data_IF_223866097319
#
_entry.id   IF_223866097319
#
_cell.length_a   1.000
_cell.length_b   1.000
_cell.length_c   1.000
_cell.angle_alpha   90.00
_cell.angle_beta   90.00
_cell.angle_gamma   90.00
#
_symmetry.space_group_name_H-M   'P 1'
#
loop_
_entity.id
_entity.type
_entity.pdbx_description
1 polymer ?
#
# COMPACT_ATOMS: atom_id res chain seq x y z
N UNK A 1 -10.05 -10.70 -26.49
CA UNK A 1 -9.31 -8.96 -25.93
C UNK A 1 -8.42 -9.82 -25.14
N UNK A 2 -7.53 -10.71 -24.92
CA UNK A 2 -7.07 -11.39 -24.04
C UNK A 2 -4.84 -11.01 -24.27
N UNK A 3 -4.63 -10.54 -25.16
CA UNK A 3 -3.44 -10.29 -25.73
C UNK A 3 -2.80 -8.97 -25.47
N UNK A 4 -3.43 -8.04 -25.03
CA UNK A 4 -3.25 -6.53 -24.16
C UNK A 4 -2.69 -6.29 -22.41
N UNK A 5 -3.52 -7.63 -22.12
CA UNK A 5 -3.35 -7.89 -20.56
C UNK A 5 -1.58 -8.12 -19.84
N UNK A 6 -1.42 -9.21 -21.23
CA UNK A 6 0.37 -10.11 -20.64
C UNK A 6 0.80 -9.13 -21.27
N UNK A 7 1.25 -7.96 -22.08
CA UNK A 7 2.21 -6.97 -22.49
C UNK A 7 2.40 -6.18 -20.86
N UNK A 8 1.41 -5.78 -20.30
CA UNK A 8 1.12 -4.58 -19.21
C UNK A 8 2.19 -5.24 -18.11
N UNK A 9 1.45 -6.38 -17.86
CA UNK A 9 2.29 -7.01 -16.82
C UNK A 9 3.98 -7.50 -16.94
N UNK A 10 4.33 -7.84 -18.32
CA UNK A 10 5.83 -8.40 -18.70
C UNK A 10 6.31 -6.25 -18.51
N UNK A 11 5.97 -5.23 -18.93
CA UNK A 11 5.89 -4.13 -18.62
C UNK A 11 6.19 -3.67 -17.11
N UNK A 12 5.67 -3.96 -16.30
CA UNK A 12 5.90 -3.85 -14.88
C UNK A 12 7.34 -4.27 -13.76
N UNK A 13 6.96 -5.86 -14.90
CA UNK A 13 8.27 -6.40 -13.69
C UNK A 13 9.44 -5.59 -14.33
N UNK A 14 9.85 -5.33 -15.68
CA UNK A 14 10.91 -4.89 -16.56
C UNK A 14 11.48 -3.06 -15.90
N UNK A 15 10.52 -2.75 -15.24
CA UNK A 15 10.25 -1.63 -14.69
C UNK A 15 11.34 -1.59 -13.38
N UNK A 16 10.73 -2.37 -12.43
CA UNK A 16 11.26 -2.28 -10.95
C UNK A 16 12.77 -2.94 -11.03
N UNK A 17 13.10 -3.70 -11.83
CA UNK A 17 14.88 -3.95 -12.09
C UNK A 17 16.01 -2.62 -12.14
N UNK A 18 15.34 -2.05 -12.83
CA UNK A 18 16.10 -0.50 -12.95
C UNK A 18 16.39 0.17 -11.80
N UNK A 19 16.00 0.64 -10.72
CA UNK A 19 15.21 1.13 -9.94
C UNK A 19 16.12 0.37 -8.64
N UNK A 20 17.19 -0.29 -8.70
CA UNK A 20 17.48 -1.28 -7.35
C UNK A 20 16.26 -2.08 -6.37
N UNK A 21 15.29 -2.12 -7.38
CA UNK A 21 14.18 -2.90 -6.41
C UNK A 21 14.31 -4.63 -7.03
N UNK A 22 14.15 -5.74 -6.18
CA UNK A 22 14.02 -6.68 -6.55
C UNK A 22 13.03 -7.48 -6.09
N UNK A 23 12.30 -8.15 -6.66
CA UNK A 23 11.46 -9.10 -6.56
C UNK A 23 12.02 -10.01 -5.98
N UNK A 24 11.20 -10.23 -4.50
CA UNK A 24 11.71 -11.29 -3.55
C UNK A 24 10.97 -12.56 -3.23
N UNK A 25 9.48 -13.09 -3.63
CA UNK A 25 8.87 -13.86 -3.98
C UNK A 25 7.84 -13.63 -5.27
N UNK A 26 7.61 -14.84 -5.40
CA UNK A 26 6.36 -14.76 -6.45
C UNK A 26 5.51 -15.66 -6.22
N UNK A 27 4.48 -15.69 -5.56
CA UNK A 27 3.99 -16.61 -5.12
C UNK A 27 2.34 -17.06 -5.67
N UNK A 28 1.45 -17.88 -5.01
CA UNK A 28 -0.09 -18.14 -5.95
C UNK A 28 -0.97 -16.75 -5.24
N UNK A 29 -0.10 -16.31 -3.82
CA UNK A 29 -0.93 -15.76 -3.10
C UNK A 29 -0.57 -13.95 -3.14
N UNK A 30 0.18 -13.42 -4.23
CA UNK A 30 0.96 -12.18 -4.16
C UNK A 30 2.42 -12.20 -4.72
N UNK A 31 2.97 -11.02 -5.12
CA UNK A 31 3.76 -10.52 -5.33
C UNK A 31 4.90 -9.49 -4.35
N UNK A 32 6.49 -10.27 -4.10
CA UNK A 32 6.65 -9.26 -3.20
C UNK A 32 7.99 -8.55 -3.72
N UNK A 33 8.24 -7.22 -3.27
CA UNK A 33 9.17 -6.03 -4.36
C UNK A 33 9.91 -5.51 -2.95
N UNK A 34 11.25 -5.78 -3.00
CA UNK A 34 11.86 -5.08 -2.18
C UNK A 34 12.58 -4.07 -2.97
N UNK A 35 12.63 -2.68 -2.48
CA UNK A 35 13.76 -1.84 -2.83
C UNK A 35 15.17 -1.77 -2.35
N UNK A 36 16.24 -2.29 -2.37
CA UNK A 36 17.34 -2.40 -1.56
C UNK A 36 18.03 -0.54 -1.53
N UNK A 37 16.93 -0.15 -0.34
CA UNK A 37 17.85 1.23 -0.14
C UNK A 37 17.37 1.17 1.71
N UNK A 38 17.30 0.12 2.16
CA UNK A 38 16.80 -0.36 3.63
C UNK A 38 18.62 -0.26 4.65
N UNK A 39 18.74 1.27 4.82
CA UNK A 39 19.77 1.74 6.03
C UNK A 39 19.34 1.37 7.42
N UNK A 40 19.46 0.62 8.22
CA UNK A 40 19.07 0.63 9.82
C UNK A 40 17.56 0.03 10.03
N UNK A 41 17.00 -1.21 9.22
CA UNK A 41 16.07 -2.02 9.68
C UNK A 41 15.10 -1.57 10.25
N UNK A 42 14.34 -0.15 9.97
CA UNK A 42 13.14 0.41 10.41
C UNK A 42 12.35 0.13 9.14
N UNK A 43 12.19 -0.97 8.94
CA UNK A 43 11.21 -1.46 7.62
C UNK A 43 9.95 -1.51 8.08
N UNK A 44 9.19 -0.72 7.09
CA UNK A 44 7.39 -1.00 7.45
C UNK A 44 7.23 -1.92 5.96
N UNK A 45 5.47 -2.33 5.87
CA UNK A 45 5.10 -2.91 4.97
C UNK A 45 4.05 -1.89 3.95
N UNK A 46 4.54 -2.25 2.77
CA UNK A 46 3.36 -1.93 2.01
C UNK A 46 2.19 -2.59 1.11
N UNK A 47 1.08 -2.70 2.18
CA UNK A 47 -0.11 -3.54 1.26
C UNK A 47 -0.74 -2.09 -0.20
N UNK A 48 -0.35 -3.08 -0.97
CA UNK A 48 -0.25 -2.44 -2.07
C UNK A 48 -1.65 -2.76 -3.22
N UNK A 49 -2.70 -2.29 -3.21
CA UNK A 49 -3.86 -2.64 -4.08
C UNK A 49 -3.29 -2.68 -5.51
N UNK A 50 -3.46 -4.20 -6.57
CA UNK A 50 -3.37 -3.99 -7.71
C UNK A 50 -4.26 -3.18 -8.44
N UNK A 51 -4.40 -1.52 -8.54
CA UNK A 51 -5.10 -0.97 -9.45
C UNK A 51 -5.49 -1.19 -11.08
N UNK A 52 -6.18 -0.80 -11.64
CA UNK A 52 -6.21 -1.68 -13.01
C UNK A 52 -5.32 -0.18 -13.62
N UNK A 53 -4.77 -0.18 -13.88
CA UNK A 53 -3.50 1.19 -14.74
C UNK A 53 -2.81 1.75 -13.77
N UNK A 54 -1.61 1.68 -14.67
CA UNK A 54 -0.31 2.33 -14.49
C UNK A 54 -0.06 3.16 -13.10
N UNK A 55 -0.55 3.42 -12.18
CA UNK A 55 -0.40 4.24 -10.95
C UNK A 55 0.58 2.97 -10.19
N UNK A 56 0.05 1.72 -10.42
CA UNK A 56 1.00 0.45 -9.75
C UNK A 56 2.48 0.52 -10.17
N UNK A 57 2.62 1.02 -11.40
CA UNK A 57 3.77 0.74 -12.52
C UNK A 57 4.60 1.94 -12.52
N UNK A 58 4.54 3.18 -11.85
CA UNK A 58 4.97 4.24 -10.98
C UNK A 58 5.71 4.26 -10.02
N UNK A 59 5.36 3.46 -9.29
CA UNK A 59 5.70 3.01 -8.02
C UNK A 59 7.48 2.78 -7.81
N UNK A 60 8.03 1.70 -8.93
CA UNK A 60 9.41 1.38 -9.07
C UNK A 60 10.56 3.05 -8.79
N UNK A 61 9.92 3.95 -9.34
CA UNK A 61 10.71 5.74 -9.36
C UNK A 61 10.55 6.22 -7.67
N UNK A 62 10.16 4.66 -6.84
CA UNK A 62 10.11 5.51 -5.32
C UNK A 62 11.52 5.29 -4.66
N UNK A 63 12.83 5.23 -5.58
CA UNK A 63 13.84 5.04 -4.82
C UNK A 63 14.06 5.99 -3.16
N UNK A 64 14.56 4.99 -2.43
CA UNK A 64 14.36 5.43 -0.96
C UNK A 64 13.25 5.50 -0.33
N UNK A 65 12.22 4.74 -0.25
CA UNK A 65 11.38 4.16 0.63
C UNK A 65 11.86 3.29 1.24
N UNK A 66 11.85 3.10 2.81
CA UNK A 66 12.13 2.42 4.05
C UNK A 66 11.45 0.93 4.06
N UNK A 67 10.43 0.42 2.70
CA UNK A 67 9.57 -0.67 2.92
C UNK A 67 9.49 -1.81 2.30
N UNK A 68 8.75 -2.61 2.30
CA UNK A 68 8.63 -3.92 1.45
C UNK A 68 7.36 -3.78 0.58
N UNK A 69 7.00 -3.84 -0.19
CA UNK A 69 5.79 -4.10 -0.67
C UNK A 69 5.22 -5.29 -1.37
N UNK A 70 3.84 -5.67 -0.58
CA UNK A 70 2.66 -6.80 -1.17
C UNK A 70 1.86 -6.50 -1.90
N UNK A 71 2.17 -6.79 -3.19
CA UNK A 71 1.01 -6.91 -3.48
C UNK A 71 -0.23 -8.34 -3.90
N UNK A 72 -0.92 -8.08 -3.21
CA UNK A 72 -1.98 -9.06 -3.29
C UNK A 72 -2.23 -9.85 -4.78
N UNK A 73 -2.47 -11.02 -4.99
CA UNK A 73 -3.54 -11.21 -5.98
C UNK A 73 -4.65 -12.29 -5.80
N UNK A 74 -5.58 -11.51 -6.18
CA UNK A 74 -7.08 -11.80 -6.37
C UNK A 74 -7.56 -12.74 -7.21
N UNK A 75 -6.84 -13.57 -7.84
CA UNK A 75 -7.22 -14.29 -8.61
C UNK A 75 -7.54 -15.95 -8.18
N UNK A 76 -7.59 -16.93 -6.95
CA UNK A 76 -7.47 -17.83 -6.75
C UNK A 76 -8.30 -18.14 -5.79
N UNK A 77 -8.67 -19.18 -4.94
CA UNK A 77 -9.94 -20.14 -4.34
C UNK A 77 -9.59 -19.22 -2.91
N UNK A 78 -8.43 -19.11 -2.19
CA UNK A 78 -7.85 -18.40 -1.36
C UNK A 78 -8.58 -16.94 -0.71
N UNK A 79 -7.99 -16.26 -1.85
CA UNK A 79 -7.90 -15.25 -1.57
C UNK A 79 -9.17 -14.15 -2.19
N UNK A 80 -10.45 -13.99 -1.74
CA UNK A 80 -11.96 -13.34 -2.90
C UNK A 80 -12.18 -12.29 -2.92
N UNK A 81 -11.68 -11.65 -1.81
CA UNK A 81 -11.84 -10.10 -0.92
C UNK A 81 -10.33 -9.82 -0.66
N UNK A 82 -10.21 -8.32 -0.72
CA UNK A 82 -9.02 -7.91 -0.49
C UNK A 82 -9.11 -7.74 1.21
N UNK A 83 -9.99 -8.09 2.12
CA UNK A 83 -10.04 -8.32 3.07
C UNK A 83 -9.42 -9.49 3.66
N UNK A 84 -9.48 -10.92 2.86
CA UNK A 84 -8.99 -11.89 2.58
C UNK A 84 -7.56 -11.88 2.13
N UNK A 85 -7.46 -11.45 1.40
CA UNK A 85 -5.64 -11.35 0.90
C UNK A 85 -4.77 -10.68 1.99
N UNK A 86 -5.67 -9.27 2.92
CA UNK A 86 -4.97 -8.46 4.11
C UNK A 86 -4.89 -9.42 5.25
N UNK A 87 -6.16 -10.19 5.30
CA UNK A 87 -6.01 -11.13 6.61
C UNK A 87 -4.88 -12.00 6.79
N UNK A 88 -4.63 -13.02 5.26
CA UNK A 88 -3.40 -13.58 4.73
C UNK A 88 -2.11 -13.14 4.98
N UNK A 89 -1.49 -12.01 4.80
CA UNK A 89 -0.77 -10.90 4.51
C UNK A 89 -0.24 -10.98 6.07
N UNK A 90 -1.72 -10.38 6.75
CA UNK A 90 -1.35 -9.91 8.63
C UNK A 90 -0.73 -11.37 9.05
N UNK A 91 -1.27 -12.57 8.89
CA UNK A 91 -1.17 -13.44 9.69
C UNK A 91 -0.07 -14.41 9.50
N UNK A 92 0.54 -14.34 7.77
CA UNK A 92 1.33 -15.51 7.48
C UNK A 92 2.98 -14.30 7.15
N UNK A 93 2.92 -12.71 6.58
CA UNK A 93 4.28 -12.47 6.10
C UNK A 93 4.49 -11.27 6.96
N UNK A 94 3.46 -10.32 7.33
CA UNK A 94 3.66 -8.68 8.09
C UNK A 94 4.46 -9.12 9.46
N UNK A 95 4.48 -10.49 10.02
CA UNK A 95 4.95 -10.50 11.65
C UNK A 95 5.16 -9.53 12.20
N UNK A 96 3.86 -8.77 12.63
CA UNK A 96 3.85 -7.58 13.43
C UNK A 96 4.53 -6.14 12.85
N UNK A 97 5.22 -6.36 12.15
CA UNK A 97 5.49 -5.12 11.44
C UNK A 97 4.66 -4.24 11.43
N UNK A 98 4.93 -2.78 11.21
CA UNK A 98 3.95 -1.81 10.89
C UNK A 98 3.85 -1.60 9.40
N UNK A 99 2.50 -0.63 9.30
CA UNK A 99 2.31 -1.17 7.18
C UNK A 99 1.26 -0.02 7.00
N UNK A 100 1.46 0.11 5.79
CA UNK A 100 0.84 1.56 5.08
C UNK A 100 0.10 0.46 4.27
N UNK A 101 -1.23 1.30 4.41
CA UNK A 101 -2.21 0.47 3.10
C UNK A 101 -2.51 1.87 1.87
N UNK A 102 -2.22 1.10 0.66
CA UNK A 102 -2.50 2.20 -0.71
C UNK A 102 -3.68 1.64 -1.31
N UNK A 103 -4.18 2.26 -1.68
CA UNK A 103 -5.61 1.98 -3.07
C UNK A 103 -5.66 3.03 -4.12
N UNK A 104 -5.90 3.28 -5.10
CA UNK A 104 -5.71 4.00 -5.77
C UNK A 104 -7.55 3.86 -6.51
N UNK A 105 -8.31 5.24 -6.92
CA UNK A 105 -8.93 5.74 -7.65
C UNK A 105 -9.72 4.50 -7.27
N UNK A 106 -10.29 3.73 -8.41
CA UNK A 106 -11.15 2.44 -8.50
C UNK A 106 -11.13 1.44 -6.76
N UNK A 107 -9.64 1.05 -6.37
CA UNK A 107 -9.49 0.06 -5.03
C UNK A 107 -9.87 1.15 -3.93
N UNK A 108 -9.81 2.12 -3.49
CA UNK A 108 -9.74 3.12 -2.87
C UNK A 108 -10.95 3.05 -2.29
N UNK A 109 -12.35 2.38 -2.81
CA UNK A 109 -13.38 1.94 -1.67
C UNK A 109 -13.44 0.50 -1.68
N UNK A 110 -12.93 -0.48 -2.14
CA UNK A 110 -12.29 -1.33 -1.34
C UNK A 110 -11.11 -1.31 -0.46
N UNK A 111 -10.21 -0.15 -0.74
CA UNK A 111 -9.55 0.15 1.00
C UNK A 111 -9.91 0.64 1.81
N UNK A 112 -11.36 1.79 1.42
CA UNK A 112 -12.06 1.93 2.48
C UNK A 112 -13.11 0.87 3.26
N UNK A 113 -13.16 -0.25 2.48
CA UNK A 113 -14.33 -1.43 3.57
C UNK A 113 -13.31 -2.26 3.88
N UNK A 114 -11.98 -2.60 3.77
CA UNK A 114 -11.16 -2.73 4.60
C UNK A 114 -10.53 -2.14 5.69
N UNK A 115 -10.59 -0.55 5.49
CA UNK A 115 -10.52 0.26 7.27
C UNK A 115 -11.28 0.09 7.90
N UNK A 116 -12.44 -0.10 7.15
CA UNK A 116 -14.28 -0.43 8.52
C UNK A 116 -14.30 -1.74 8.85
N UNK A 117 -13.68 -2.72 8.16
CA UNK A 117 -13.74 -3.64 8.95
C UNK A 117 -12.58 -4.23 9.26
N UNK A 118 -11.56 -4.62 8.98
CA UNK A 118 -10.13 -4.89 9.77
C UNK A 118 -9.57 -4.07 10.74
N UNK A 119 -9.81 -2.88 10.15
CA UNK A 119 -9.01 -1.60 11.60
C UNK A 119 -10.20 -1.55 12.64
N UNK A 120 -10.95 -2.02 13.05
CA UNK A 120 -12.07 -2.33 14.27
C UNK A 120 -10.98 -2.47 15.43
N UNK A 121 -10.60 -3.43 14.86
CA UNK A 121 -9.30 -4.15 15.86
C UNK A 121 -7.91 -2.88 16.26
N UNK A 122 -8.24 -2.82 17.74
CA UNK A 122 -7.32 -1.47 18.41
C UNK A 122 -5.57 -2.03 17.81
N UNK A 123 -5.54 -3.25 17.92
CA UNK A 123 -3.99 -4.12 17.78
C UNK A 123 -3.28 -3.80 16.63
N UNK A 124 -4.59 -4.38 15.80
CA UNK A 124 -3.94 -3.83 14.47
C UNK A 124 -4.28 -2.65 14.25
N UNK A 125 -4.75 -2.03 14.61
CA UNK A 125 -4.65 -0.06 14.36
C UNK A 125 -3.34 0.56 14.48
N UNK A 126 -2.75 0.08 15.56
CA UNK A 126 -2.07 0.48 16.48
C UNK A 126 -0.56 0.30 15.91
N UNK A 127 -0.36 -0.52 14.12
CA UNK A 127 0.64 -0.71 13.42
C UNK A 127 0.44 -0.53 12.03
N UNK A 128 -0.94 0.32 12.46
CA UNK A 128 -0.87 1.26 10.92
C UNK A 128 -0.49 2.55 10.82
N UNK A 129 0.58 2.58 10.25
CA UNK A 129 1.72 3.63 10.19
C UNK A 129 0.60 5.06 9.26
N UNK A 130 -0.01 4.33 7.88
CA UNK A 130 -1.22 5.41 7.14
C UNK A 130 -1.89 4.81 6.30
N UNK A 131 -3.12 4.99 6.17
CA UNK A 131 -4.20 4.28 4.43
C UNK A 131 -4.24 5.51 3.89
N UNK A 132 -3.25 5.21 2.54
CA UNK A 132 -3.39 6.20 1.32
C UNK A 132 -4.36 6.12 0.79
N UNK A 133 -5.56 7.01 0.41
CA UNK A 133 -6.66 6.69 -0.84
C UNK A 133 -6.16 7.69 -1.96
N UNK A 134 -5.95 6.78 -2.72
CA UNK A 134 -4.57 8.08 -4.26
C UNK A 134 -5.95 8.25 -4.68
N UNK A 135 -6.31 9.22 -5.68
CA UNK A 135 -7.10 10.11 -6.81
C UNK A 135 -8.58 9.44 -6.52
N UNK A 136 -8.88 9.11 -5.31
CA UNK A 136 -10.55 8.83 -5.15
C UNK A 136 -11.43 10.16 -5.05
N UNK A 137 -12.32 10.50 -5.78
CA UNK A 137 -13.39 11.22 -5.88
C UNK A 137 -14.03 11.34 -4.47
N UNK A 138 -14.25 10.27 -3.91
CA UNK A 138 -15.13 9.89 -2.65
C UNK A 138 -14.24 10.71 -1.47
N UNK A 139 -14.15 11.41 -0.79
CA UNK A 139 -13.30 12.24 0.45
C UNK A 139 -13.80 11.82 1.61
N UNK A 140 -14.90 10.96 1.48
CA UNK A 140 -15.98 10.82 2.92
C UNK A 140 -15.50 9.52 3.61
N UNK A 141 -15.71 10.03 4.86
CA UNK A 141 -15.74 8.66 5.70
C UNK A 141 -16.67 9.16 6.87
N UNK A 142 -17.23 8.50 7.81
CA UNK A 142 -18.27 8.55 8.97
C UNK A 142 -17.14 8.10 9.98
N UNK A 143 -16.69 9.23 10.62
CA UNK A 143 -15.52 8.58 11.64
C UNK A 143 -16.36 8.47 12.90
N UNK A 144 -18.12 8.89 13.04
CA UNK A 144 -18.89 8.48 14.36
C UNK A 144 -18.78 7.03 14.68
N UNK A 145 -19.06 6.26 13.44
CA UNK A 145 -18.94 4.98 13.11
C UNK A 145 -17.72 3.77 13.43
N UNK A 146 -16.85 4.89 13.39
CA UNK A 146 -15.18 3.70 13.39
C UNK A 146 -14.57 4.94 14.00
N UNK A 147 -14.28 4.93 15.53
CA UNK A 147 -13.77 5.61 16.16
C UNK A 147 -12.10 5.67 16.35
N UNK A 148 -11.98 4.37 15.83
CA UNK A 148 -10.34 3.80 15.54
C UNK A 148 -9.78 4.97 14.48
N UNK A 149 -10.45 5.01 13.82
CA UNK A 149 -10.04 5.49 12.64
C UNK A 149 -9.75 7.48 12.44
N UNK A 150 -9.14 7.91 11.79
CA UNK A 150 -9.22 9.59 12.03
C UNK A 150 -8.17 9.60 10.45
N UNK A 151 -8.65 11.03 10.18
CA UNK A 151 -8.14 11.61 8.89
C UNK A 151 -6.46 12.27 9.38
N UNK A 152 -5.92 12.71 8.41
CA UNK A 152 -4.50 12.81 9.09
C UNK A 152 -4.53 14.41 8.95
N UNK A 153 -3.92 15.35 9.48
CA UNK A 153 -4.27 16.97 9.76
C UNK A 153 -2.66 17.26 9.61
N UNK A 154 -1.56 16.76 9.69
CA UNK A 154 -0.65 16.80 9.28
C UNK A 154 0.58 15.67 9.02
N UNK A 155 1.92 16.14 8.33
CA UNK A 155 3.14 14.99 7.76
C UNK A 155 3.57 14.27 8.74
N UNK A 156 3.09 13.97 9.85
CA UNK A 156 3.92 13.40 11.24
C UNK A 156 2.81 12.69 11.85
N UNK A 157 1.58 12.60 11.53
CA UNK A 157 0.54 11.56 11.93
C UNK A 157 0.84 10.41 11.78
N UNK A 158 0.49 9.26 12.07
CA UNK A 158 0.83 7.91 11.74
C UNK A 158 -0.61 7.35 12.55
N UNK A 159 -0.99 6.22 12.08
CA UNK A 159 -2.24 5.61 12.26
C UNK A 159 -3.38 6.44 11.66
N UNK A 160 -3.17 7.06 10.64
CA UNK A 160 -3.92 8.02 9.95
C UNK A 160 -4.47 7.69 8.33
N UNK A 161 -5.80 8.24 8.37
CA UNK A 161 -6.28 8.07 6.49
C UNK A 161 -5.43 9.62 5.50
N UNK A 162 -5.16 9.37 4.42
CA UNK A 162 -4.66 10.52 4.11
C UNK A 162 -5.39 10.31 2.69
N UNK A 163 -6.12 11.09 2.04
CA UNK A 163 -6.07 11.53 0.99
C UNK A 163 -5.14 12.70 -0.17
N UNK A 164 -4.74 11.92 -1.24
CA UNK A 164 -3.76 12.07 -1.53
C UNK A 164 -3.96 11.97 -3.57
N UNK A 165 -3.83 13.25 -3.96
CA UNK A 165 -3.92 13.27 -5.47
C UNK A 165 -2.56 13.54 -6.18
N UNK A 166 -2.49 12.55 -7.09
CA UNK A 166 -1.47 12.55 -8.12
C UNK A 166 -1.82 12.42 -9.39
N UNK A 167 -0.90 13.40 -10.04
CA UNK A 167 -1.46 13.86 -11.78
C UNK A 167 0.08 13.77 -12.28
N UNK A 168 1.45 13.75 -11.88
CA UNK A 168 2.70 14.03 -12.40
C UNK A 168 3.68 13.29 -11.48
N UNK A 169 4.60 13.23 -12.43
CA UNK A 169 5.86 12.54 -11.39
C UNK A 169 6.04 13.03 -10.18
N UNK A 170 6.11 14.44 -9.79
CA UNK A 170 6.71 15.08 -8.82
C UNK A 170 5.27 15.45 -7.42
N UNK A 171 4.24 14.89 -7.65
CA UNK A 171 3.26 14.64 -6.77
C UNK A 171 3.80 13.08 -6.44
N UNK A 172 4.00 12.12 -7.07
CA UNK A 172 4.40 10.72 -6.79
C UNK A 172 5.85 11.25 -6.16
N UNK A 173 6.92 11.50 -6.32
CA UNK A 173 8.09 11.91 -5.44
C UNK A 173 7.00 12.53 -3.59
N UNK A 174 6.53 13.43 -4.27
CA UNK A 174 5.85 14.31 -2.82
C UNK A 174 5.11 13.29 -1.44
N UNK A 175 4.29 12.33 -2.65
CA UNK A 175 3.30 10.94 -1.64
C UNK A 175 4.45 10.29 -1.26
N UNK A 176 5.91 9.94 -1.92
CA UNK A 176 6.91 8.85 -1.59
C UNK A 176 7.71 9.49 0.07
N UNK A 177 7.94 11.06 -0.18
CA UNK A 177 8.37 11.57 1.05
C UNK A 177 7.92 11.55 2.05
N UNK A 178 6.28 11.76 1.91
CA UNK A 178 5.61 11.69 2.62
C UNK A 178 5.20 10.37 3.38
N UNK A 179 5.40 9.33 2.93
CA UNK A 179 5.04 8.21 3.69
C UNK A 179 6.46 7.56 4.27
N UNK A 180 7.65 8.11 3.84
CA UNK A 180 8.86 7.84 4.35
C UNK A 180 8.71 8.70 5.66
N UNK A 181 8.14 10.19 5.64
CA UNK A 181 8.50 11.04 7.01
C UNK A 181 7.48 10.56 8.06
N UNK A 182 6.27 9.69 8.05
CA UNK A 182 5.34 8.78 8.97
C UNK A 182 6.16 7.67 8.79
N UNK A 183 6.69 6.66 8.30
CA UNK A 183 7.77 5.25 8.45
C UNK A 183 8.08 5.89 9.41
N UNK A 184 9.59 6.69 9.47
CA UNK A 184 10.47 7.57 10.42
C UNK A 184 9.70 8.01 11.29
N UNK A 185 8.86 8.09 11.83
CA UNK A 185 7.70 9.08 12.33
C UNK A 185 7.20 7.77 13.69
N UNK A 186 6.75 6.96 12.69
CA UNK A 186 6.55 5.51 13.73
C UNK A 186 7.21 5.12 14.63
N UNK A 187 7.90 4.81 13.91
CA UNK A 187 9.86 4.36 14.53
C UNK A 187 10.33 4.77 15.85
N UNK A 188 10.06 6.16 16.02
CA UNK A 188 10.34 7.38 16.97
C UNK A 188 9.37 7.20 18.30
#
# INVERSE_FOLDING_TARGET
>A
MMKRLGKIFAGFFLLLLGAGCSIIDYSSQGSWISCESGVNGLEADIFLLPGDDAAVAAYPQISGIQARFFIPRLSGDRAKSIADAFAYYSEHYNNGRPFILAGSGKDAGSLKELLKNALSDEVLCRRLVAAYLINTPDKRIDMTAYPNLRLSVSGFDTGVIVFADVKNEKDLHALSADMNTRIGTFWK
#
